data_IF_054463669840
#
_entry.id   IF_054463669840
#
_cell.length_a   1.000
_cell.length_b   1.000
_cell.length_c   1.000
_cell.angle_alpha   90.00
_cell.angle_beta   90.00
_cell.angle_gamma   90.00
#
_symmetry.space_group_name_H-M   'P 1'
#
loop_
_entity.id
_entity.type
_entity.pdbx_description
1 polymer ?
#
# COMPACT_ATOMS: atom_id res chain seq x y z
N UNK A 1 -3.85 -9.29 7.59
CA UNK A 1 -3.52 -7.51 7.63
C UNK A 1 -2.77 -7.01 8.46
N UNK A 2 -2.99 -6.86 9.77
CA UNK A 2 -1.93 -6.18 11.02
C UNK A 2 -0.81 -7.19 11.26
N UNK A 3 -0.78 -8.51 11.65
CA UNK A 3 0.22 -9.23 11.59
C UNK A 3 1.29 -9.44 10.42
N UNK A 4 0.65 -9.40 8.62
CA UNK A 4 1.06 -9.16 7.44
C UNK A 4 2.13 -8.05 7.27
N UNK A 5 1.27 -6.86 7.57
CA UNK A 5 2.20 -4.88 8.22
C UNK A 5 3.09 -5.83 8.87
N UNK A 6 3.40 -5.81 9.97
CA UNK A 6 4.89 -6.66 11.18
C UNK A 6 5.64 -7.10 10.13
N UNK A 7 5.67 -8.25 9.65
CA UNK A 7 5.83 -9.21 8.88
C UNK A 7 7.13 -8.05 7.87
N UNK A 8 6.55 -7.66 6.97
CA UNK A 8 6.65 -6.77 5.94
C UNK A 8 7.89 -5.83 6.46
N UNK A 9 7.64 -5.02 7.09
CA UNK A 9 8.13 -4.11 8.15
C UNK A 9 9.69 -4.56 8.68
N UNK A 10 9.67 -5.27 9.21
CA UNK A 10 10.68 -6.59 9.53
C UNK A 10 11.53 -6.92 8.32
N UNK A 11 10.76 -7.36 7.80
CA UNK A 11 11.65 -7.89 5.95
C UNK A 11 11.90 -6.14 5.29
N UNK A 12 11.11 -5.32 5.33
CA UNK A 12 12.14 -4.31 4.99
C UNK A 12 13.50 -3.63 5.50
N UNK A 13 13.52 -4.14 6.89
CA UNK A 13 14.78 -3.71 8.06
C UNK A 13 15.54 -4.56 7.47
N UNK A 14 14.87 -5.83 7.44
CA UNK A 14 16.61 -6.89 6.87
C UNK A 14 17.41 -6.31 5.61
N UNK A 15 16.06 -6.04 4.60
CA UNK A 15 16.57 -5.96 3.28
C UNK A 15 17.43 -4.18 3.27
N UNK A 16 17.00 -3.06 4.17
CA UNK A 16 17.87 -2.25 4.47
C UNK A 16 19.31 -2.10 4.67
N UNK A 17 19.35 -3.22 5.72
CA UNK A 17 20.36 -3.27 6.31
C UNK A 17 21.99 -4.40 5.32
N UNK A 18 20.82 -5.52 4.88
CA UNK A 18 21.94 -6.26 4.18
C UNK A 18 22.26 -5.64 2.83
N UNK A 19 21.23 -4.66 2.05
CA UNK A 19 21.11 -3.69 0.52
C UNK A 19 22.69 -2.43 1.08
N UNK A 20 22.17 -2.27 2.14
CA UNK A 20 22.56 -0.93 2.18
C UNK A 20 24.33 -1.25 2.36
N UNK A 21 24.64 -2.53 3.17
CA UNK A 21 25.84 -2.78 3.02
C UNK A 21 26.55 -3.35 2.06
N UNK A 22 25.73 -3.76 0.52
CA UNK A 22 26.01 -3.58 -0.60
C UNK A 22 26.64 -2.50 -1.51
N UNK A 23 25.86 -1.79 -0.89
CA UNK A 23 25.43 -0.33 -1.45
C UNK A 23 26.70 0.29 -1.01
N UNK A 24 27.43 0.17 0.44
CA UNK A 24 28.54 0.37 0.59
C UNK A 24 29.79 0.30 0.10
N UNK A 25 29.58 -1.17 -0.45
CA UNK A 25 30.67 -2.06 -1.32
C UNK A 25 30.83 -1.27 -2.55
N UNK A 26 29.87 -1.50 -2.98
CA UNK A 26 29.61 -0.74 -4.53
C UNK A 26 29.84 0.89 -4.94
N UNK A 27 30.18 1.79 -3.64
CA UNK A 27 30.99 2.65 -3.51
C UNK A 27 32.24 3.03 -4.06
N UNK A 28 32.83 1.50 -3.52
CA UNK A 28 34.22 1.67 -3.19
C UNK A 28 34.62 0.78 -4.47
N UNK A 29 33.97 -0.16 -5.22
CA UNK A 29 34.37 -1.22 -6.29
C UNK A 29 33.30 -1.38 -6.85
N UNK A 30 32.62 -0.45 -7.93
CA UNK A 30 31.38 -0.22 -8.88
C UNK A 30 31.14 -0.75 -9.73
N UNK A 31 32.42 -1.51 -9.92
CA UNK A 31 32.40 -2.32 -11.62
C UNK A 31 32.46 -3.72 -10.83
N UNK A 32 31.89 -4.66 -9.86
CA UNK A 32 32.04 -5.56 -8.82
C UNK A 32 30.21 -5.76 -9.66
N UNK A 33 29.97 -6.64 -11.04
CA UNK A 33 29.16 -7.20 -11.22
C UNK A 33 28.28 -8.13 -10.45
N UNK A 34 28.96 -8.57 -9.93
CA UNK A 34 28.19 -9.77 -8.95
C UNK A 34 27.67 -8.76 -7.37
N UNK A 35 28.09 -8.23 -6.72
CA UNK A 35 27.20 -7.07 -6.03
C UNK A 35 26.18 -6.17 -6.61
N UNK A 36 26.46 -5.50 -7.59
CA UNK A 36 25.55 -5.04 -8.48
C UNK A 36 24.48 -5.97 -8.75
N UNK A 37 24.49 -7.15 -8.75
CA UNK A 37 23.45 -7.87 -9.13
C UNK A 37 22.70 -8.07 -8.28
N UNK A 38 23.27 -8.46 -6.89
CA UNK A 38 22.81 -8.62 -5.31
C UNK A 38 22.06 -7.56 -5.30
N UNK A 39 22.64 -6.49 -5.41
CA UNK A 39 21.87 -5.35 -5.08
C UNK A 39 20.60 -4.76 -5.81
N UNK A 40 20.49 -4.84 -7.21
CA UNK A 40 19.48 -4.49 -7.96
C UNK A 40 18.30 -5.93 -7.33
N UNK A 41 18.82 -6.92 -6.77
CA UNK A 41 17.19 -8.16 -6.41
C UNK A 41 16.58 -7.18 -5.48
N UNK A 42 18.10 -6.48 -4.05
CA UNK A 42 17.18 -6.37 -2.72
C UNK A 42 16.64 -4.87 -3.16
N UNK A 43 17.13 -4.30 -4.10
CA UNK A 43 16.12 -2.92 -4.69
C UNK A 43 14.62 -3.23 -5.21
N UNK A 44 14.50 -4.33 -5.88
CA UNK A 44 13.29 -5.25 -6.24
C UNK A 44 12.31 -5.50 -5.55
N UNK A 45 12.62 -6.24 -4.68
CA UNK A 45 13.02 -6.94 -3.15
C UNK A 45 11.95 -5.57 -2.54
N UNK A 46 12.73 -4.69 -2.32
CA UNK A 46 12.23 -3.50 -1.28
C UNK A 46 10.76 -2.71 -2.07
N UNK A 47 10.84 -2.80 -3.15
CA UNK A 47 10.07 -2.21 -4.31
C UNK A 47 9.10 -2.74 -4.12
N UNK A 48 9.10 -3.93 -4.02
CA UNK A 48 7.64 -5.13 -3.96
C UNK A 48 7.00 -5.37 -2.59
N UNK A 49 7.90 -5.00 -1.37
CA UNK A 49 7.43 -5.09 -0.45
C UNK A 49 7.13 -3.43 0.10
N UNK A 50 7.61 -2.39 -0.02
CA UNK A 50 6.76 -1.02 -0.37
C UNK A 50 5.11 -1.15 -1.08
N UNK A 51 5.50 -1.72 -2.06
CA UNK A 51 4.12 -2.01 -3.27
C UNK A 51 2.68 -3.28 -2.17
N UNK A 52 3.33 -4.22 -1.52
CA UNK A 52 2.53 -5.07 -0.97
C UNK A 52 2.28 -3.98 0.50
N UNK A 53 2.66 -3.48 1.57
CA UNK A 53 2.43 -2.33 2.48
C UNK A 53 1.29 -1.87 1.95
N UNK A 54 1.41 -0.60 0.54
CA UNK A 54 0.90 0.04 0.63
C UNK A 54 -0.86 -0.28 0.22
N UNK A 55 -0.75 -1.74 -0.50
CA UNK A 55 -2.17 -2.20 -0.41
C UNK A 55 -2.78 -2.89 0.67
N UNK A 56 -1.99 -3.62 1.79
CA UNK A 56 -2.68 -4.12 2.80
C UNK A 56 -2.70 -2.78 3.50
N UNK A 57 -2.05 -1.25 3.58
CA UNK A 57 -2.60 -0.09 4.19
C UNK A 57 -4.45 0.05 3.29
N UNK A 58 -4.23 0.27 2.38
CA UNK A 58 -5.90 0.52 1.45
C UNK A 58 -6.48 -0.75 2.06
N UNK A 59 -6.35 -1.88 2.07
CA UNK A 59 -7.11 -3.25 2.62
C UNK A 59 -7.54 -2.95 3.93
N UNK A 60 -7.02 -2.67 4.78
CA UNK A 60 -6.78 -2.22 6.06
C UNK A 60 -8.31 -0.80 6.30
N UNK A 61 -7.74 -0.04 5.28
CA UNK A 61 -9.08 1.17 5.69
C UNK A 61 -10.12 0.65 4.74
N UNK A 62 -10.34 -0.25 3.67
CA UNK A 62 -11.32 -0.55 3.09
C UNK A 62 -12.13 -1.42 4.01
N UNK A 63 -11.34 -2.07 5.14
CA UNK A 63 -12.68 -2.71 6.50
C UNK A 63 -12.75 -1.86 7.14
N UNK A 64 -12.38 -0.82 7.44
CA UNK A 64 -12.61 -0.01 8.62
C UNK A 64 -14.10 0.60 7.73
N UNK A 65 -13.58 1.18 6.79
CA UNK A 65 -15.13 1.96 6.38
C UNK A 65 -16.50 1.21 6.17
N UNK A 66 -15.95 -0.02 5.58
CA UNK A 66 -17.05 -1.34 5.64
C UNK A 66 -17.76 -1.73 6.95
N UNK A 67 -16.95 -1.23 8.26
CA UNK A 67 -17.20 -1.59 9.35
C UNK A 67 -18.06 -0.60 9.45
N UNK A 68 -17.55 0.62 9.46
CA UNK A 68 -18.33 1.79 9.36
C UNK A 68 -19.75 2.13 8.77
N UNK A 69 -20.04 1.76 7.88
CA UNK A 69 -21.14 1.87 6.74
C UNK A 69 -21.90 0.80 7.29
N UNK A 70 -21.31 -0.72 7.74
CA UNK A 70 -21.87 -1.54 8.91
C UNK A 70 -22.72 -1.03 10.10
N UNK A 71 -22.39 -0.21 10.76
CA UNK A 71 -22.54 0.77 11.94
C UNK A 71 -23.58 1.84 11.76
N UNK A 72 -23.65 2.41 10.67
CA UNK A 72 -24.59 3.50 10.29
C UNK A 72 -25.81 2.90 9.98
N UNK A 73 -25.67 1.71 8.70
CA UNK A 73 -26.44 0.96 7.79
C UNK A 73 -27.77 0.92 9.79
N UNK A 74 -26.92 0.01 10.58
CA UNK A 74 -27.69 -0.25 11.75
C UNK A 74 -28.31 0.86 12.44
N UNK A 75 -27.67 1.55 12.51
CA UNK A 75 -28.44 2.94 13.50
C UNK A 75 -29.42 4.01 12.38
N UNK A 76 -29.40 3.95 11.37
CA UNK A 76 -30.43 3.85 10.56
C UNK A 76 -31.83 3.19 10.68
N UNK A 77 -31.30 1.89 10.86
CA UNK A 77 -32.76 0.72 10.90
C UNK A 77 -33.37 0.74 11.95
N UNK A 78 -32.67 1.33 13.18
CA UNK A 78 -32.86 1.61 14.62
C UNK A 78 -33.89 2.81 14.85
N UNK A 79 -33.16 4.14 13.99
CA UNK A 79 -33.89 5.07 14.09
C UNK A 79 -35.24 4.74 13.36
N UNK A 80 -35.54 4.11 12.21
CA UNK A 80 -36.38 4.15 11.22
C UNK A 80 -38.03 3.23 12.01
N UNK A 81 -36.83 2.39 12.92
CA UNK A 81 -37.87 1.47 14.13
C UNK A 81 -38.64 2.48 14.89
N UNK A 82 -37.69 2.80 15.13
CA UNK A 82 -38.59 3.72 16.63
C UNK A 82 -39.18 4.96 16.09
N UNK A 83 -39.40 5.49 14.62
CA UNK A 83 -39.95 6.26 13.96
C UNK A 83 -41.60 6.05 13.42
N UNK A 84 -41.78 4.84 13.52
CA UNK A 84 -42.76 4.33 13.78
C UNK A 84 -44.20 5.32 15.10
N UNK A 85 -43.52 5.47 15.99
CA UNK A 85 -44.26 6.59 16.90
C UNK A 85 -43.64 7.89 17.46
N UNK A 86 -42.97 8.81 16.22
CA UNK A 86 -42.87 9.90 16.64
C UNK A 86 -41.98 10.98 15.97
N UNK A 87 -42.74 11.69 15.25
CA UNK A 87 -42.55 12.29 13.75
C UNK A 87 -41.60 13.76 13.35
N UNK A 88 -41.01 14.24 14.59
CA UNK A 88 -39.53 15.87 14.39
C UNK A 88 -38.24 15.18 14.52
N UNK A 89 -38.10 14.41 16.11
CA UNK A 89 -36.74 15.02 16.25
C UNK A 89 -35.84 13.77 15.53
N UNK A 90 -36.64 12.72 14.73
CA UNK A 90 -35.58 11.95 14.41
C UNK A 90 -35.36 12.01 13.06
N UNK A 91 -36.01 12.96 12.18
CA UNK A 91 -35.55 13.18 11.04
C UNK A 91 -33.93 14.00 10.40
N UNK A 92 -34.39 14.51 11.88
CA UNK A 92 -32.70 15.65 11.60
C UNK A 92 -31.94 13.98 12.06
N UNK A 93 -31.91 13.37 12.76
CA UNK A 93 -30.74 12.33 12.98
C UNK A 93 -30.49 11.31 11.94
N UNK A 94 -31.56 11.16 11.32
CA UNK A 94 -31.47 10.25 10.03
C UNK A 94 -30.85 10.99 9.23
N UNK A 95 -31.09 12.45 8.81
CA UNK A 95 -30.61 12.86 7.82
C UNK A 95 -28.72 13.37 7.91
N UNK A 96 -28.56 13.31 9.15
CA UNK A 96 -27.12 13.01 9.59
C UNK A 96 -26.46 11.55 9.19
N UNK A 97 -27.03 10.82 9.32
CA UNK A 97 -26.76 9.24 9.02
C UNK A 97 -26.41 9.08 7.84
N UNK A 98 -27.62 9.54 6.81
CA UNK A 98 -27.69 9.17 5.88
C UNK A 98 -26.01 9.99 4.81
N UNK A 99 -26.14 11.54 5.12
CA UNK A 99 -25.28 12.03 4.66
C UNK A 99 -23.94 11.31 5.39
N UNK A 100 -23.29 11.22 6.64
CA UNK A 100 -22.70 10.38 6.55
C UNK A 100 -22.15 8.96 6.15
N UNK A 101 -23.48 8.47 5.24
CA UNK A 101 -23.59 6.66 4.99
C UNK A 101 -23.09 7.08 3.35
N UNK A 102 -23.20 8.33 3.10
CA UNK A 102 -23.13 8.71 0.91
C UNK A 102 -21.18 8.93 1.66
N UNK A 103 -20.88 9.78 2.07
CA UNK A 103 -19.71 9.92 2.36
C UNK A 103 -18.98 8.54 2.76
N UNK A 104 -19.12 8.19 3.37
CA UNK A 104 -18.66 6.60 3.69
C UNK A 104 -18.63 5.37 2.41
N UNK A 105 -19.85 5.96 1.55
CA UNK A 105 -19.62 5.41 0.37
C UNK A 105 -18.78 5.77 -1.00
N UNK A 106 -18.53 7.03 -0.75
CA UNK A 106 -17.58 7.82 -1.99
C UNK A 106 -16.79 7.58 -1.38
N UNK A 107 -15.72 7.12 -0.01
CA UNK A 107 -14.60 6.82 0.63
C UNK A 107 -14.66 5.49 -0.31
N UNK A 108 -15.30 4.52 0.12
CA UNK A 108 -15.13 2.96 -0.13
C UNK A 108 -14.69 3.08 -2.12
N UNK A 109 -15.44 4.19 -2.38
CA UNK A 109 -15.54 3.69 -4.21
C UNK A 109 -13.80 4.56 -4.15
N UNK A 110 -13.52 5.54 -3.78
CA UNK A 110 -12.05 6.28 -3.71
C UNK A 110 -11.58 5.27 -3.60
N UNK A 111 -11.17 4.56 -2.42
CA UNK A 111 -10.47 3.18 -2.23
C UNK A 111 -10.41 2.21 -3.00
N UNK A 112 -11.63 1.77 -3.72
CA UNK A 112 -11.42 0.67 -4.72
C UNK A 112 -10.75 1.39 -6.07
N UNK A 113 -11.23 2.56 -6.24
CA UNK A 113 -10.20 3.14 -7.18
C UNK A 113 -8.74 2.91 -7.38
N UNK A 114 -8.33 3.21 -6.50
CA UNK A 114 -6.71 3.21 -5.81
C UNK A 114 -6.27 1.85 -5.58
N UNK A 115 -6.95 0.71 -5.44
CA UNK A 115 -6.48 -0.63 -5.34
C UNK A 115 -6.31 -0.64 -6.41
N UNK A 116 -7.45 -0.44 -7.29
CA UNK A 116 -7.30 -1.09 -8.79
C UNK A 116 -6.11 -0.40 -9.95
N UNK A 117 -5.76 1.28 -9.49
CA UNK A 117 -4.75 1.51 -9.88
C UNK A 117 -3.46 0.70 -9.15
N UNK A 118 -3.00 0.45 -8.31
CA UNK A 118 -1.96 -0.26 -7.74
C UNK A 118 -1.66 -1.80 -8.53
N UNK A 119 -3.01 -2.35 -8.49
CA UNK A 119 -2.78 -3.29 -9.54
C UNK A 119 -2.76 -3.11 -10.85
N UNK A 120 -3.08 -2.47 -11.35
CA UNK A 120 -2.45 -1.53 -12.78
C UNK A 120 -1.08 -1.33 -12.97
N UNK A 121 -0.80 -0.75 -12.15
CA UNK A 121 0.87 -0.31 -12.18
C UNK A 121 1.48 -1.35 -11.78
N UNK A 122 1.44 -2.42 -10.40
CA UNK A 122 2.49 -3.74 -10.40
C UNK A 122 1.96 -4.56 -11.57
N UNK A 123 1.28 -4.82 -12.82
CA UNK A 123 1.24 -5.51 -14.02
C UNK A 123 2.20 -4.64 -15.13
N UNK A 124 2.09 -3.52 -15.31
CA UNK A 124 2.98 -2.73 -16.02
C UNK A 124 4.36 -2.52 -15.31
N UNK A 125 4.83 -2.83 -14.18
CA UNK A 125 6.24 -3.05 -13.70
C UNK A 125 6.42 -4.42 -13.67
N UNK A 126 6.89 -4.99 -14.87
CA UNK A 126 7.19 -6.23 -14.70
C UNK A 126 8.34 -6.30 -14.21
N UNK A 127 8.87 -7.23 -13.17
CA UNK A 127 10.35 -7.49 -12.29
C UNK A 127 11.14 -7.67 -13.39
N UNK A 128 12.25 -6.29 -13.79
CA UNK A 128 12.89 -6.36 -14.96
C UNK A 128 14.07 -7.41 -14.45
N UNK A 129 14.95 -8.56 -14.94
CA UNK A 129 15.81 -9.28 -14.54
C UNK A 129 16.94 -8.59 -14.38
N UNK A 130 17.88 -8.27 -13.14
CA UNK A 130 19.02 -7.74 -13.13
C UNK A 130 19.96 -7.42 -14.47
N UNK A 131 20.84 -8.82 -14.73
CA UNK A 131 21.37 -8.41 -15.93
C UNK A 131 20.76 -7.79 -17.19
N UNK A 132 18.92 -7.82 -17.53
CA UNK A 132 18.98 -7.23 -18.07
C UNK A 132 19.17 -5.70 -18.29
N UNK A 133 18.79 -5.25 -16.69
CA UNK A 133 19.31 -3.36 -16.42
C UNK A 133 20.77 -3.61 -16.86
N UNK A 134 21.41 -4.54 -16.38
CA UNK A 134 23.11 -4.24 -16.02
C UNK A 134 23.45 -3.99 -18.15
N UNK A 135 22.70 -4.45 -18.65
CA UNK A 135 22.91 -5.01 -19.88
C UNK A 135 22.44 -3.64 -20.48
N UNK A 136 21.31 -2.84 -20.23
CA UNK A 136 20.96 -1.51 -20.44
C UNK A 136 21.92 -0.49 -20.15
N UNK A 137 22.08 -0.10 -18.82
CA UNK A 137 22.46 1.25 -18.28
C UNK A 137 23.70 0.40 -17.84
N UNK A 138 24.82 -0.18 -17.94
CA UNK A 138 26.04 -0.85 -17.91
C UNK A 138 26.32 -1.30 -16.66
N UNK A 139 27.39 -2.42 -16.34
CA UNK A 139 27.72 -2.61 -15.43
C UNK A 139 28.70 -2.10 -14.21
N UNK A 140 28.18 -0.58 -14.22
CA UNK A 140 28.97 0.21 -12.99
C UNK A 140 27.35 0.52 -12.20
N UNK A 141 27.47 0.81 -10.74
CA UNK A 141 27.13 1.05 -9.76
C UNK A 141 26.53 2.16 -10.06
N UNK A 142 27.38 3.99 -10.65
CA UNK A 142 27.37 5.15 -10.98
C UNK A 142 26.27 5.06 -11.97
N UNK A 143 25.89 4.09 -12.45
CA UNK A 143 24.71 4.38 -13.62
C UNK A 143 23.35 4.03 -13.16
N UNK A 144 23.37 4.05 -11.72
CA UNK A 144 21.99 3.55 -10.37
C UNK A 144 21.87 4.66 -10.00
N UNK A 145 20.49 5.25 -9.29
CA UNK A 145 20.85 6.04 -7.64
C UNK A 145 20.83 5.20 -6.71
N UNK A 146 20.93 5.63 -5.75
CA UNK A 146 21.35 5.33 -4.65
C UNK A 146 19.90 5.40 -3.99
N UNK A 147 20.11 3.75 -3.04
CA UNK A 147 18.44 3.27 -2.80
C UNK A 147 18.45 3.44 -0.72
N UNK A 148 19.55 2.93 -0.90
CA UNK A 148 19.76 3.02 0.90
C UNK A 148 20.58 3.39 1.65
N UNK A 149 21.09 4.10 1.40
CA UNK A 149 22.44 5.17 1.67
C UNK A 149 22.51 6.72 1.86
#
# INVERSE_FOLDING_TARGET
MQRELEEIEVRKSEVEAVAGDLEKRLRIDAENVWILEQWLLYVEEMNQLKQRENELKLQVREFEVNEEYRNLQQKLKEIQCADANTDATNSESEKSILTRTLAVVEERDALQQQLKEIKERAREHATTEPATLIRLKGASYHNFEPVFI
#
